data_IF_439229135454
#
_entry.id   IF_439229135454
#
_cell.length_a   1.000
_cell.length_b   1.000
_cell.length_c   1.000
_cell.angle_alpha   90.00
_cell.angle_beta   90.00
_cell.angle_gamma   90.00
#
_symmetry.space_group_name_H-M   'P 1'
#
loop_
_entity.id
_entity.type
_entity.pdbx_description
1 polymer ?
#
# COMPACT_ATOMS: atom_id res chain seq x y z
N UNK A 1 -3.41 -25.89 -20.06
CA UNK A 1 -2.82 -25.15 -20.54
C UNK A 1 -3.14 -24.07 -21.44
N UNK A 2 -2.87 -22.68 -21.13
CA UNK A 2 -2.85 -21.65 -22.28
C UNK A 2 -3.04 -20.72 -21.09
N UNK A 3 -1.73 -20.43 -20.69
CA UNK A 3 -1.57 -19.01 -19.79
C UNK A 3 -0.02 -18.87 -19.47
N UNK A 4 0.60 -18.64 -21.02
CA UNK A 4 2.08 -18.53 -21.19
C UNK A 4 2.21 -17.59 -21.89
N UNK A 5 2.02 -16.50 -22.56
CA UNK A 5 1.92 -15.94 -23.30
C UNK A 5 1.70 -14.22 -23.03
N UNK A 6 1.89 -13.73 -21.87
CA UNK A 6 1.40 -12.25 -21.42
C UNK A 6 2.79 -11.33 -20.75
N UNK A 7 3.98 -12.57 -20.50
CA UNK A 7 4.61 -11.76 -19.12
C UNK A 7 5.94 -10.95 -20.12
N UNK A 8 5.93 -11.44 -21.07
CA UNK A 8 7.40 -10.90 -22.08
C UNK A 8 7.18 -9.64 -22.79
N UNK A 9 5.84 -9.06 -22.97
CA UNK A 9 5.68 -7.24 -23.63
C UNK A 9 6.19 -6.33 -22.22
N UNK A 10 5.68 -6.76 -21.67
CA UNK A 10 5.48 -5.67 -19.96
C UNK A 10 7.25 -5.24 -19.43
N UNK A 11 8.02 -6.14 -19.32
CA UNK A 11 9.09 -5.99 -18.53
C UNK A 11 10.53 -5.35 -20.01
N UNK A 12 9.99 -5.50 -21.08
CA UNK A 12 11.09 -4.71 -21.88
C UNK A 12 10.45 -2.90 -21.85
N UNK A 13 9.36 -2.45 -21.73
CA UNK A 13 9.21 -0.99 -21.65
C UNK A 13 9.49 -0.70 -20.57
N UNK A 14 9.54 -1.08 -19.18
CA UNK A 14 9.84 -0.61 -18.36
C UNK A 14 11.32 -0.32 -18.15
N UNK A 15 12.09 -1.31 -19.10
CA UNK A 15 13.61 -1.37 -19.29
C UNK A 15 14.64 -0.05 -19.96
N UNK A 16 13.39 0.45 -20.63
CA UNK A 16 13.51 1.50 -21.47
C UNK A 16 13.58 3.21 -20.83
N UNK A 17 13.12 3.10 -20.14
CA UNK A 17 12.92 4.44 -18.68
C UNK A 17 14.01 4.43 -17.71
N UNK A 18 14.55 3.79 -17.56
CA UNK A 18 15.82 3.51 -16.51
C UNK A 18 17.11 3.88 -16.94
N UNK A 19 17.89 5.19 -16.86
CA UNK A 19 18.83 5.18 -17.48
C UNK A 19 20.28 3.83 -16.84
N UNK A 20 20.87 3.97 -17.50
CA UNK A 20 21.89 3.28 -16.71
C UNK A 20 22.30 3.18 -15.42
N UNK A 21 22.30 2.42 -14.37
CA UNK A 21 23.00 2.92 -13.01
C UNK A 21 24.88 2.59 -12.81
N UNK A 22 25.19 3.61 -12.72
CA UNK A 22 26.53 3.99 -12.43
C UNK A 22 27.20 2.73 -12.10
N UNK A 23 28.47 2.00 -12.23
CA UNK A 23 28.72 0.79 -11.57
C UNK A 23 29.49 1.31 -10.31
N UNK A 24 28.69 1.37 -9.29
CA UNK A 24 29.87 0.91 -7.81
C UNK A 24 28.59 0.44 -6.68
N UNK A 25 28.26 -0.98 -6.63
CA UNK A 25 28.06 -0.88 -5.23
C UNK A 25 27.67 -2.62 -5.10
N UNK A 26 28.33 -3.58 -3.74
CA UNK A 26 28.29 -4.57 -3.61
C UNK A 26 26.76 -4.87 -3.42
N UNK A 27 26.33 -5.24 -5.11
CA UNK A 27 25.05 -6.25 -5.18
C UNK A 27 25.34 -8.04 -4.52
N UNK A 28 24.68 -7.38 -3.04
CA UNK A 28 24.09 -8.72 -2.74
C UNK A 28 23.39 -9.33 -3.86
N UNK A 29 24.08 -10.96 -4.29
CA UNK A 29 23.70 -11.34 -5.40
C UNK A 29 22.50 -11.86 -4.36
N UNK A 30 21.06 -11.49 -5.57
CA UNK A 30 19.93 -11.64 -5.52
C UNK A 30 19.96 -13.61 -5.60
N UNK A 31 19.32 -14.44 -4.35
CA UNK A 31 19.00 -15.54 -4.51
C UNK A 31 18.28 -16.10 -5.62
N UNK A 32 19.54 -16.91 -6.54
CA UNK A 32 19.34 -17.48 -7.58
C UNK A 32 18.58 -18.91 -7.61
N UNK A 33 16.79 -19.01 -7.18
CA UNK A 33 16.17 -19.76 -7.41
C UNK A 33 16.31 -20.68 -8.60
N UNK A 34 17.27 -21.24 -8.70
CA UNK A 34 17.50 -22.50 -9.45
C UNK A 34 16.42 -23.85 -9.47
N UNK A 35 15.39 -23.80 -9.23
CA UNK A 35 14.43 -24.75 -9.12
C UNK A 35 13.77 -25.28 -10.55
N UNK A 36 15.03 -26.19 -10.90
CA UNK A 36 14.48 -27.07 -12.34
C UNK A 36 14.07 -28.21 -11.98
N UNK A 37 13.48 -28.26 -11.45
CA UNK A 37 12.64 -29.53 -11.06
C UNK A 37 11.09 -29.05 -11.17
N UNK A 38 10.08 -29.36 -11.65
CA UNK A 38 8.67 -29.24 -11.71
C UNK A 38 7.45 -30.63 -10.30
N UNK A 39 8.40 -30.67 -9.75
CA UNK A 39 8.38 -31.85 -8.89
C UNK A 39 7.94 -30.97 -7.64
N UNK A 40 5.99 -30.61 -6.83
CA UNK A 40 5.81 -30.22 -6.19
C UNK A 40 6.52 -30.57 -4.85
N UNK A 41 7.38 -31.67 -4.59
CA UNK A 41 8.31 -31.69 -3.21
C UNK A 41 8.38 -30.90 -3.02
N UNK A 42 9.42 -30.56 -4.02
CA UNK A 42 10.59 -29.61 -4.11
C UNK A 42 10.07 -28.09 -3.35
N UNK A 43 8.80 -27.50 -3.25
CA UNK A 43 8.64 -26.72 -2.73
C UNK A 43 8.12 -26.97 -1.92
N UNK A 44 6.89 -28.18 -1.36
CA UNK A 44 6.41 -28.10 0.14
C UNK A 44 7.37 -29.36 1.45
N UNK A 45 8.44 -29.66 0.66
CA UNK A 45 8.84 -30.75 1.54
C UNK A 45 10.30 -30.73 1.75
N UNK A 46 11.19 -29.44 0.83
CA UNK A 46 12.06 -29.23 1.11
C UNK A 46 12.46 -27.96 2.11
N UNK A 47 13.94 -28.53 3.01
CA UNK A 47 14.09 -27.92 4.10
C UNK A 47 14.29 -26.50 4.38
N UNK A 48 14.35 -26.11 3.66
CA UNK A 48 14.24 -24.41 3.21
C UNK A 48 13.56 -23.89 2.74
N UNK A 49 12.10 -24.51 2.76
CA UNK A 49 10.39 -23.94 2.46
C UNK A 49 10.33 -23.61 3.34
N UNK A 50 9.39 -21.97 3.01
CA UNK A 50 8.52 -21.23 4.14
C UNK A 50 7.19 -21.49 3.99
N UNK A 51 6.09 -21.86 4.16
CA UNK A 51 4.78 -21.94 3.64
C UNK A 51 3.70 -21.56 4.27
N UNK A 52 3.29 -19.98 3.82
CA UNK A 52 2.67 -18.92 4.38
C UNK A 52 0.87 -19.36 3.72
N UNK A 53 0.21 -19.94 4.44
CA UNK A 53 -0.82 -20.23 4.20
C UNK A 53 -1.85 -19.06 4.51
N UNK A 54 -2.53 -18.46 3.63
CA UNK A 54 -4.14 -16.91 3.54
C UNK A 54 -4.93 -17.73 3.69
N UNK A 55 -6.23 -18.09 4.97
CA UNK A 55 -7.37 -18.88 4.84
C UNK A 55 -8.40 -17.74 5.79
N UNK A 56 -9.39 -18.42 5.01
CA UNK A 56 -11.06 -17.96 6.05
C UNK A 56 -10.76 -18.01 7.68
N UNK A 57 -11.49 -17.95 8.40
CA UNK A 57 -12.03 -18.76 9.40
C UNK A 57 -12.13 -20.01 9.34
N UNK A 58 -13.69 -20.20 8.40
CA UNK A 58 -14.18 -21.15 8.05
C UNK A 58 -13.49 -22.52 8.09
N UNK A 59 -11.69 -22.31 7.35
CA UNK A 59 -11.30 -23.31 6.36
C UNK A 59 -9.80 -23.84 7.97
N UNK A 60 -9.78 -22.94 8.85
CA UNK A 60 -9.13 -23.38 10.06
C UNK A 60 -8.72 -24.50 9.98
N UNK A 61 -10.06 -25.73 10.52
CA UNK A 61 -10.15 -26.75 10.96
C UNK A 61 -9.34 -27.63 9.38
N UNK A 62 -9.74 -27.61 8.28
CA UNK A 62 -9.33 -28.10 7.47
C UNK A 62 -7.75 -28.12 6.67
N UNK A 63 -7.25 -26.56 6.98
CA UNK A 63 -5.84 -26.31 6.70
C UNK A 63 -4.47 -26.82 8.28
N UNK A 64 -5.59 -26.33 9.58
CA UNK A 64 -4.47 -26.69 10.71
C UNK A 64 -4.70 -27.89 11.24
N UNK A 65 -5.74 -28.75 11.06
CA UNK A 65 -6.03 -30.06 11.82
C UNK A 65 -5.94 -30.88 10.78
N UNK A 66 -6.60 -30.87 9.93
CA UNK A 66 -7.06 -32.62 8.77
C UNK A 66 -5.78 -32.37 7.90
N UNK A 67 -5.47 -31.18 7.24
CA UNK A 67 -4.19 -31.66 6.40
C UNK A 67 -3.11 -31.54 7.11
N UNK A 68 -2.96 -31.69 8.20
CA UNK A 68 -1.51 -31.34 8.93
C UNK A 68 -1.72 -33.07 9.46
N UNK A 69 -2.96 -33.63 9.80
CA UNK A 69 -3.01 -34.88 10.10
C UNK A 69 -2.31 -35.84 9.25
N UNK A 70 -3.12 -35.71 7.50
CA UNK A 70 -2.83 -35.99 6.62
C UNK A 70 -1.39 -36.18 5.84
N UNK A 71 -0.81 -35.03 5.81
CA UNK A 71 0.60 -35.07 5.67
C UNK A 71 1.82 -35.59 6.94
N UNK A 72 0.98 -35.97 8.11
CA UNK A 72 2.28 -36.77 8.93
C UNK A 72 2.08 -38.29 8.65
N UNK A 73 0.68 -38.36 8.14
CA UNK A 73 -0.03 -40.18 7.97
C UNK A 73 0.97 -40.18 6.62
N UNK A 74 1.09 -39.74 6.07
CA UNK A 74 2.10 -39.73 4.55
C UNK A 74 3.69 -39.72 4.98
N UNK A 75 4.30 -39.60 6.06
CA UNK A 75 5.51 -39.79 6.66
C UNK A 75 6.07 -38.13 6.41
N UNK A 76 4.98 -36.63 5.57
CA UNK A 76 5.77 -35.48 5.33
C UNK A 76 6.13 -34.29 6.40
N UNK A 77 6.99 -34.15 6.86
CA UNK A 77 7.52 -32.90 7.51
C UNK A 77 7.02 -32.04 7.15
N UNK A 78 6.12 -30.84 7.45
CA UNK A 78 5.38 -30.06 7.15
C UNK A 78 5.37 -28.83 8.10
N UNK A 79 6.26 -28.91 9.77
CA UNK A 79 6.11 -28.35 10.65
C UNK A 79 6.46 -26.67 10.53
N UNK A 80 6.74 -26.08 9.17
CA UNK A 80 7.23 -24.93 8.69
C UNK A 80 5.93 -24.37 7.76
N UNK A 81 4.89 -24.70 8.29
CA UNK A 81 3.59 -24.05 7.42
C UNK A 81 2.98 -22.91 8.75
N UNK A 82 3.41 -21.48 8.46
CA UNK A 82 2.52 -20.70 8.86
C UNK A 82 0.85 -20.35 8.15
N UNK A 83 -0.08 -20.56 9.29
CA UNK A 83 -1.32 -20.44 8.93
C UNK A 83 -1.82 -18.81 9.23
N UNK A 84 -2.24 -18.08 8.45
CA UNK A 84 -2.91 -16.59 9.21
C UNK A 84 -4.29 -16.55 8.04
N UNK A 85 -5.15 -16.89 9.63
CA UNK A 85 -6.53 -16.58 8.89
C UNK A 85 -7.26 -15.35 9.68
N UNK A 86 -8.45 -15.31 8.63
CA UNK A 86 -9.25 -13.93 8.28
C UNK A 86 -10.30 -14.20 8.70
N UNK A 87 -11.05 -13.04 9.40
CA UNK A 87 -12.50 -13.19 9.30
C UNK A 87 -13.71 -12.79 8.22
N UNK A 88 -14.75 -13.81 8.51
CA UNK A 88 -15.60 -13.19 7.05
C UNK A 88 -16.04 -11.48 7.23
N UNK A 89 -15.90 -10.98 5.48
CA UNK A 89 -16.12 -10.11 4.98
C UNK A 89 -17.57 -10.09 4.81
N UNK A 90 -18.05 -9.20 5.52
CA UNK A 90 -19.60 -8.61 5.59
C UNK A 90 -19.72 -7.75 4.13
N UNK A 91 -21.04 -8.49 3.27
CA UNK A 91 -21.17 -6.74 2.53
C UNK A 91 -22.37 -6.03 3.00
N UNK A 92 -22.16 -5.23 3.28
CA UNK A 92 -23.47 -4.15 3.55
C UNK A 92 -23.87 -4.46 5.03
N UNK A 93 -23.45 -5.13 5.64
CA UNK A 93 -23.63 -5.31 7.31
C UNK A 93 -23.83 -6.81 7.35
N UNK A 94 -23.89 -7.67 6.08
CA UNK A 94 -24.52 -9.30 6.22
C UNK A 94 -23.53 -10.15 5.97
N UNK A 95 -23.48 -11.18 6.37
CA UNK A 95 -22.73 -12.27 5.88
C UNK A 95 -22.56 -12.30 4.08
N UNK A 96 -21.55 -11.68 3.54
CA UNK A 96 -21.50 -11.67 2.09
C UNK A 96 -21.68 -13.86 1.63
N UNK A 97 -22.60 -13.55 0.58
CA UNK A 97 -22.96 -15.31 0.05
C UNK A 97 -23.42 -15.19 -1.51
N UNK A 98 -22.83 -15.77 -2.09
CA UNK A 98 -22.94 -16.00 -3.82
C UNK A 98 -24.39 -16.97 -4.03
N UNK A 99 -24.97 -17.03 -3.10
CA UNK A 99 -26.31 -17.64 -2.92
C UNK A 99 -27.66 -17.37 -2.32
N UNK A 100 -27.07 -15.88 -1.49
CA UNK A 100 -27.85 -14.61 -1.14
C UNK A 100 -28.89 -14.02 -2.88
N UNK A 101 -30.53 -13.47 -2.07
CA UNK A 101 -30.71 -12.75 -2.90
C UNK A 101 -30.30 -11.37 -3.69
N UNK A 102 -29.38 -11.04 -2.76
CA UNK A 102 -28.36 -9.85 -3.33
C UNK A 102 -26.68 -10.13 -2.52
N UNK A 103 -26.58 -11.11 -4.16
CA UNK A 103 -25.07 -11.24 -3.85
C UNK A 103 -24.19 -10.46 -3.43
N UNK A 104 -23.14 -10.25 -3.11
CA UNK A 104 -21.75 -9.22 -3.53
C UNK A 104 -21.80 -9.28 -5.06
N UNK A 105 -21.63 -7.61 -5.43
CA UNK A 105 -21.15 -7.69 -7.19
C UNK A 105 -19.89 -8.34 -6.85
N UNK A 106 -19.59 -9.05 -7.96
CA UNK A 106 -18.35 -9.31 -9.15
C UNK A 106 -17.13 -8.61 -8.74
N UNK A 107 -15.68 -8.78 -8.65
CA UNK A 107 -14.72 -8.22 -8.35
C UNK A 107 -14.58 -7.17 -9.74
N UNK A 108 -15.05 -7.54 -10.98
CA UNK A 108 -15.12 -6.85 -12.30
C UNK A 108 -16.07 -6.00 -12.30
N UNK A 109 -17.31 -5.78 -11.80
CA UNK A 109 -18.64 -4.76 -11.90
C UNK A 109 -17.75 -4.06 -10.66
N UNK A 110 -17.01 -3.77 -9.30
CA UNK A 110 -16.31 -3.44 -8.43
C UNK A 110 -15.90 -1.90 -9.70
N UNK A 111 -14.74 -2.80 -10.53
CA UNK A 111 -14.40 -1.80 -11.58
C UNK A 111 -14.34 -1.26 -12.22
N UNK A 112 -15.61 -0.71 -12.50
CA UNK A 112 -16.45 0.42 -13.13
C UNK A 112 -16.91 1.50 -12.10
N UNK A 113 -16.35 1.34 -11.16
CA UNK A 113 -16.97 2.19 -9.87
C UNK A 113 -15.45 2.83 -9.35
N UNK A 114 -14.35 1.65 -8.83
CA UNK A 114 -13.48 1.85 -8.21
C UNK A 114 -11.97 1.16 -9.57
N UNK A 115 -10.54 1.89 -8.98
CA UNK A 115 -9.80 1.51 -9.95
C UNK A 115 -9.28 -0.02 -8.54
N UNK A 116 -8.51 -0.62 -9.40
CA UNK A 116 -8.02 -1.89 -8.39
C UNK A 116 -7.03 -1.43 -7.34
N UNK A 117 -6.30 -0.47 -7.61
CA UNK A 117 -5.17 0.12 -6.58
C UNK A 117 -6.09 0.78 -4.76
N UNK A 118 -7.60 1.15 -5.25
CA UNK A 118 -8.46 2.20 -4.87
C UNK A 118 -8.91 0.74 -3.55
N UNK A 119 -9.25 -0.46 -4.53
CA UNK A 119 -9.84 -1.73 -3.62
C UNK A 119 -9.01 -2.70 -3.25
N UNK A 120 -7.83 -2.50 -3.54
CA UNK A 120 -6.83 -3.09 -2.85
C UNK A 120 -6.09 -2.24 -1.47
N UNK A 121 -6.22 -0.71 -1.71
CA UNK A 121 -5.55 -0.49 -0.69
C UNK A 121 -7.07 0.17 0.65
N UNK A 122 -8.14 0.03 0.32
CA UNK A 122 -9.20 -0.29 0.99
C UNK A 122 -8.95 -2.05 1.79
N UNK A 123 -9.17 -3.08 1.15
CA UNK A 123 -9.39 -3.93 1.48
C UNK A 123 -8.35 -4.96 2.34
N UNK A 124 -7.44 -4.30 2.18
CA UNK A 124 -5.61 -4.02 3.10
C UNK A 124 -6.19 -3.17 4.63
N UNK A 125 -6.99 -1.91 4.59
CA UNK A 125 -7.10 -1.24 5.81
C UNK A 125 -8.13 -2.05 6.79
N UNK A 126 -8.86 -3.23 6.07
CA UNK A 126 -10.11 -3.46 7.22
C UNK A 126 -9.71 -3.89 7.85
N UNK A 127 -8.34 -4.86 8.61
CA UNK A 127 -7.75 -5.09 9.54
C UNK A 127 -8.83 -6.92 10.08
N UNK A 128 -9.30 -7.54 8.97
CA UNK A 128 -9.79 -8.53 8.74
C UNK A 128 -9.26 -9.92 9.57
N UNK A 129 -8.03 -9.41 10.00
CA UNK A 129 -7.19 -10.38 10.79
C UNK A 129 -7.95 -10.12 12.50
N UNK A 130 -8.32 -9.32 12.35
CA UNK A 130 -8.75 -8.87 14.47
C UNK A 130 -10.35 -9.25 14.81
N UNK A 131 -10.85 -8.52 13.36
CA UNK A 131 -12.69 -9.03 13.75
C UNK A 131 -13.29 -9.05 12.26
N UNK A 132 -14.68 -9.67 12.43
CA UNK A 132 -15.58 -9.91 10.77
C UNK A 132 -15.56 -7.48 10.32
N UNK A 133 -15.34 -7.71 9.38
CA UNK A 133 -15.62 -6.25 8.62
C UNK A 133 -16.60 -5.78 7.87
N UNK A 134 -17.27 -5.20 7.62
CA UNK A 134 -18.13 -4.70 6.23
C UNK A 134 -17.40 -3.99 5.20
N UNK A 135 -17.53 -4.99 4.16
CA UNK A 135 -17.23 -4.05 2.68
C UNK A 135 -18.50 -3.42 2.11
N UNK A 136 -18.61 -2.07 1.95
CA UNK A 136 -19.98 -1.50 1.88
C UNK A 136 -19.19 -0.27 0.94
N UNK A 137 -19.26 -0.52 -0.31
CA UNK A 137 -18.79 0.74 -1.17
C UNK A 137 -20.13 1.41 -1.76
N UNK A 138 -20.08 2.99 -1.56
CA UNK A 138 -21.37 3.75 -2.10
C UNK A 138 -21.55 3.50 -3.15
N UNK A 139 -21.02 3.17 -4.22
CA UNK A 139 -21.63 2.69 -5.67
C UNK A 139 -22.92 1.89 -5.80
N UNK A 140 -22.82 1.35 -4.42
CA UNK A 140 -23.91 -0.24 -4.55
C UNK A 140 -24.72 0.31 -3.25
N UNK A 141 -24.94 1.59 -2.48
CA UNK A 141 -25.52 1.92 -1.29
C UNK A 141 -26.77 2.79 -1.60
N UNK A 142 -27.48 2.01 -1.59
CA UNK A 142 -29.31 1.89 -1.99
C UNK A 142 -30.25 2.39 -1.18
N UNK A 143 -29.42 2.81 -0.27
CA UNK A 143 -30.00 3.40 0.86
C UNK A 143 -30.72 4.88 0.99
N UNK A 144 -32.08 5.19 1.28
CA UNK A 144 -32.65 6.79 1.06
C UNK A 144 -32.12 7.60 2.45
N UNK A 145 -31.26 8.55 1.55
CA UNK A 145 -30.56 9.45 2.23
C UNK A 145 -31.29 10.81 2.49
N UNK A 146 -32.23 11.02 1.96
CA UNK A 146 -32.94 12.20 2.12
C UNK A 146 -33.97 12.41 0.68
N UNK A 147 -34.45 13.89 0.41
CA UNK A 147 -35.14 14.13 -1.02
C UNK A 147 -34.21 15.12 -1.49
N UNK A 148 -34.28 15.14 -2.94
CA UNK A 148 -33.98 16.54 -3.71
C UNK A 148 -34.81 17.68 -3.47
N UNK A 149 -34.45 18.59 -4.10
CA UNK A 149 -35.27 19.95 -4.35
C UNK A 149 -36.73 19.58 -4.97
N UNK A 150 -36.44 18.74 -6.03
CA UNK A 150 -38.32 18.05 -6.82
C UNK A 150 -39.22 17.13 -5.54
N UNK A 151 -38.57 16.73 -4.62
CA UNK A 151 -38.97 15.68 -4.05
C UNK A 151 -38.99 14.67 -3.89
N UNK A 152 -37.87 14.29 -4.55
CA UNK A 152 -37.56 12.55 -5.37
C UNK A 152 -36.99 11.91 -3.74
N UNK A 153 -36.57 10.71 -4.02
CA UNK A 153 -35.96 10.36 -3.11
C UNK A 153 -34.23 10.25 -3.50
N UNK A 154 -33.08 10.80 -3.08
CA UNK A 154 -32.08 10.42 -2.98
C UNK A 154 -31.72 9.17 -2.26
N UNK A 155 -30.49 8.51 -3.30
CA UNK A 155 -29.83 7.39 -3.19
C UNK A 155 -28.74 7.88 -2.50
N UNK A 156 -27.95 7.14 -1.04
CA UNK A 156 -26.56 7.23 -0.91
C UNK A 156 -25.69 7.07 -2.47
N UNK A 157 -26.17 6.06 -3.16
CA UNK A 157 -24.98 6.32 -4.24
C UNK A 157 -24.83 7.08 -4.91
N UNK A 158 -25.98 8.11 -5.10
CA UNK A 158 -26.22 9.49 -5.41
C UNK A 158 -25.85 10.58 -4.69
N UNK A 159 -25.77 10.28 -3.49
CA UNK A 159 -25.55 11.61 -2.52
C UNK A 159 -24.28 12.23 -2.31
N UNK A 160 -23.92 13.03 -2.81
CA UNK A 160 -22.29 13.81 -3.05
C UNK A 160 -21.91 14.21 -1.27
N UNK A 161 -22.94 14.04 -0.72
CA UNK A 161 -22.52 14.18 1.08
C UNK A 161 -22.34 13.29 1.32
N UNK A 162 -22.42 11.95 1.01
CA UNK A 162 -22.35 10.44 1.33
C UNK A 162 -20.61 10.51 1.00
N UNK A 163 -19.79 10.18 2.54
CA UNK A 163 -18.42 9.90 1.96
C UNK A 163 -18.01 7.96 1.63
N UNK A 164 -17.88 7.75 0.46
CA UNK A 164 -17.20 6.69 0.42
C UNK A 164 -16.57 6.03 0.87
N UNK A 165 -16.67 4.99 1.74
CA UNK A 165 -15.64 4.31 2.79
C UNK A 165 -15.01 3.53 1.73
N UNK A 166 -14.99 2.99 0.79
CA UNK A 166 -13.89 2.27 -0.04
C UNK A 166 -12.91 3.12 -0.49
N UNK A 167 -13.54 4.71 -0.80
CA UNK A 167 -12.33 5.72 -1.04
C UNK A 167 -11.07 6.12 0.26
N UNK A 168 -11.86 6.10 1.20
CA UNK A 168 -10.93 6.29 2.29
C UNK A 168 -9.31 6.54 2.38
N UNK A 169 -8.74 5.40 2.12
CA UNK A 169 -7.69 5.37 1.76
C UNK A 169 -6.44 5.38 1.05
N UNK A 170 -7.37 5.54 -0.57
CA UNK A 170 -6.90 6.21 -1.57
C UNK A 170 -6.25 7.81 -1.37
N UNK A 171 -7.24 8.75 -0.53
CA UNK A 171 -6.68 9.50 0.10
C UNK A 171 -5.25 9.62 0.31
N UNK A 172 -4.36 8.64 1.05
CA UNK A 172 -3.15 8.67 1.64
C UNK A 172 -2.58 8.91 -0.09
N UNK A 173 -2.69 8.13 -0.93
CA UNK A 173 -1.84 8.59 -2.35
C UNK A 173 -2.36 9.32 -2.88
N UNK A 174 -3.59 10.04 -3.01
CA UNK A 174 -3.50 10.94 -4.09
C UNK A 174 -3.80 12.28 -3.27
N UNK A 175 -4.14 12.63 -1.70
CA UNK A 175 -3.96 13.51 -1.00
C UNK A 175 -2.84 14.27 -0.40
N UNK A 176 -2.50 12.91 0.34
CA UNK A 176 -0.97 13.24 1.37
C UNK A 176 0.22 13.06 0.64
N UNK A 177 0.60 11.77 -0.20
CA UNK A 177 1.76 12.12 -0.60
C UNK A 177 2.24 12.51 -1.69
N UNK A 178 0.59 12.46 -2.57
CA UNK A 178 1.00 13.38 -4.12
C UNK A 178 1.54 14.85 -3.55
N UNK A 179 0.85 15.85 -2.60
CA UNK A 179 1.02 16.86 -1.76
C UNK A 179 2.12 17.18 -1.68
N UNK A 180 3.04 16.46 -0.94
CA UNK A 180 4.59 16.06 -0.72
C UNK A 180 5.19 15.93 -1.64
N UNK A 181 5.16 15.41 -2.50
CA UNK A 181 5.77 15.01 -3.80
C UNK A 181 5.43 16.44 -4.90
N UNK A 182 4.38 16.65 -5.09
CA UNK A 182 4.27 17.92 -5.51
C UNK A 182 4.78 19.09 -5.02
N UNK A 183 5.03 19.31 -3.56
CA UNK A 183 5.56 20.86 -2.99
C UNK A 183 6.93 20.98 -2.85
N UNK A 184 7.29 19.33 -3.14
CA UNK A 184 8.87 18.93 -3.20
C UNK A 184 9.44 19.61 -4.81
N UNK A 185 8.69 19.12 -5.52
CA UNK A 185 9.01 19.37 -6.51
C UNK A 185 8.66 20.61 -7.31
N UNK A 186 7.97 21.34 -6.83
CA UNK A 186 7.52 22.62 -7.03
C UNK A 186 8.79 23.58 -6.29
N UNK A 187 9.50 23.52 -4.84
CA UNK A 187 10.00 23.81 -4.20
C UNK A 187 11.18 24.33 -5.23
N UNK A 188 11.80 22.54 -5.72
CA UNK A 188 13.25 22.93 -6.10
C UNK A 188 12.91 23.64 -8.26
N UNK A 189 11.34 23.54 -8.48
CA UNK A 189 11.55 23.79 -10.09
C UNK A 189 11.84 25.33 -10.28
N UNK A 190 12.28 25.59 -11.59
CA UNK A 190 13.55 27.00 -12.08
C UNK A 190 12.02 27.47 -12.18
N UNK A 191 12.28 28.71 -11.47
CA UNK A 191 11.51 30.16 -11.78
C UNK A 191 11.85 31.21 -11.86
N UNK A 192 11.37 31.92 -12.95
CA UNK A 192 11.81 33.41 -13.74
C UNK A 192 12.61 33.94 -12.69
N UNK A 193 12.94 34.68 -12.67
CA UNK A 193 13.74 35.68 -11.54
C UNK A 193 14.25 35.43 -10.42
N UNK A 194 13.88 33.62 -9.73
CA UNK A 194 14.08 33.69 -8.94
C UNK A 194 15.83 32.87 -9.10
N UNK A 195 16.86 33.66 -8.34
CA UNK A 195 18.28 32.86 -8.29
C UNK A 195 18.48 31.96 -7.20
N UNK A 196 17.54 31.69 -6.27
CA UNK A 196 17.79 31.04 -5.04
C UNK A 196 18.55 29.55 -5.86
N UNK A 197 19.82 29.16 -5.02
CA UNK A 197 20.51 28.12 -5.26
C UNK A 197 19.54 26.78 -5.33
N UNK A 198 18.64 26.36 -4.77
CA UNK A 198 17.76 25.19 -4.66
C UNK A 198 16.41 25.01 -5.66
N UNK A 199 16.96 26.40 -6.85
CA UNK A 199 15.40 26.46 -7.55
C UNK A 199 16.18 26.13 -9.40
N UNK A 200 16.73 24.77 -9.27
CA UNK A 200 17.71 24.97 -10.66
C UNK A 200 17.27 23.43 -10.81
N UNK A 201 16.12 22.87 -10.71
CA UNK A 201 15.40 21.82 -11.48
C UNK A 201 15.86 20.53 -10.92
N UNK A 202 17.28 20.27 -10.12
CA UNK A 202 17.45 19.23 -9.37
C UNK A 202 17.18 18.75 -8.47
N UNK A 203 16.54 17.43 -7.69
CA UNK A 203 16.57 17.12 -6.84
C UNK A 203 17.87 17.36 -5.31
N UNK A 204 17.98 18.03 -4.53
CA UNK A 204 19.53 18.62 -3.86
C UNK A 204 19.52 17.08 -3.44
N UNK A 205 21.24 17.24 -3.40
CA UNK A 205 21.90 16.41 -2.56
C UNK A 205 22.68 16.71 -1.49
N UNK A 206 22.59 15.58 -0.49
CA UNK A 206 22.72 15.80 1.41
C UNK A 206 22.53 14.91 2.12
N UNK A 207 23.10 14.97 3.15
CA UNK A 207 22.84 14.30 4.60
C UNK A 207 21.15 14.55 4.91
N UNK A 208 20.01 13.61 5.04
CA UNK A 208 19.22 13.90 5.54
C UNK A 208 19.54 14.14 7.26
N UNK A 209 18.77 15.16 7.75
CA UNK A 209 18.78 15.20 9.25
C UNK A 209 18.49 14.15 9.72
N UNK A 210 19.04 13.45 11.18
CA UNK A 210 18.63 12.90 12.14
C UNK A 210 17.20 12.32 12.39
N UNK A 211 16.64 13.53 12.47
CA UNK A 211 14.97 13.74 12.99
C UNK A 211 14.44 13.04 11.80
N UNK A 212 14.54 13.11 10.57
CA UNK A 212 14.28 12.11 9.33
C UNK A 212 14.31 10.65 9.21
N UNK A 213 16.19 10.75 9.86
CA UNK A 213 16.56 9.22 9.17
C UNK A 213 16.03 8.47 10.91
N UNK A 214 15.90 9.43 11.88
CA UNK A 214 15.12 8.28 13.41
C UNK A 214 13.73 7.70 12.74
N UNK A 215 12.98 9.13 12.51
CA UNK A 215 11.42 9.12 12.17
C UNK A 215 11.46 7.73 10.61
N UNK A 216 12.27 7.79 10.06
CA UNK A 216 11.90 6.49 8.92
C UNK A 216 12.30 5.33 9.74
N UNK A 217 13.64 4.98 10.25
CA UNK A 217 13.73 3.96 10.86
C UNK A 217 12.94 3.38 12.08
N UNK A 218 12.41 4.38 12.34
CA UNK A 218 10.92 3.30 13.79
C UNK A 218 9.78 3.08 12.36
N UNK A 219 9.09 4.51 12.07
CA UNK A 219 8.13 3.70 10.68
C UNK A 219 8.69 2.39 10.12
N UNK A 220 10.11 2.00 9.23
CA UNK A 220 10.04 0.84 9.01
C UNK A 220 9.92 -0.47 9.95
N UNK A 221 10.65 -0.07 11.06
CA UNK A 221 10.46 -1.62 12.22
C UNK A 221 9.24 -1.83 12.53
N UNK A 222 8.20 -0.34 12.39
CA UNK A 222 6.82 -0.45 12.85
C UNK A 222 6.02 -1.20 12.05
N UNK A 223 6.20 -1.01 10.37
CA UNK A 223 5.87 -1.64 9.25
C UNK A 223 6.30 -3.18 9.09
N UNK A 224 7.51 -3.57 9.40
CA UNK A 224 8.00 -4.44 9.68
C UNK A 224 7.24 -5.75 10.75
N UNK A 225 7.20 -5.23 11.48
CA UNK A 225 6.48 -5.96 12.69
C UNK A 225 5.40 -5.96 12.65
N UNK A 226 4.26 -4.98 12.12
CA UNK A 226 3.05 -5.48 11.77
C UNK A 226 2.83 -6.06 10.40
N UNK A 227 3.92 -5.92 9.27
CA UNK A 227 3.76 -7.25 8.45
C UNK A 227 3.80 -8.55 8.38
N UNK A 228 4.91 -8.58 9.62
CA UNK A 228 5.44 -9.82 10.22
C UNK A 228 4.53 -10.47 10.61
N UNK A 229 2.88 -9.98 11.55
CA UNK A 229 2.36 -10.51 11.78
C UNK A 229 1.04 -10.40 10.95
N UNK A 230 1.05 -10.35 9.77
CA UNK A 230 0.06 -10.52 9.27
C UNK A 230 -1.19 -9.19 9.59
N UNK A 231 -0.43 -8.09 9.89
CA UNK A 231 -1.71 -6.96 10.62
C UNK A 231 -1.71 -6.02 8.97
N UNK A 232 -1.67 -6.05 8.11
CA UNK A 232 -1.81 -5.27 6.88
C UNK A 232 -2.47 -3.55 7.19
N UNK A 233 -3.37 -4.46 7.80
CA UNK A 233 -4.56 -2.90 8.06
C UNK A 233 -3.65 -1.49 8.92
N UNK A 234 -2.36 -2.43 9.88
CA UNK A 234 -1.71 -1.49 11.06
C UNK A 234 -0.28 -1.20 10.12
N UNK A 235 0.25 -2.06 8.81
CA UNK A 235 0.76 -1.46 8.13
C UNK A 235 0.71 -0.63 7.37
N UNK A 236 -0.33 -0.47 6.91
CA UNK A 236 -1.09 0.62 6.25
C UNK A 236 -0.86 2.31 6.55
N UNK A 237 -1.57 1.71 8.37
CA UNK A 237 -1.98 2.85 8.91
C UNK A 237 -0.89 3.78 9.45
N UNK A 238 0.75 2.64 9.76
CA UNK A 238 1.82 3.33 9.73
C UNK A 238 2.78 4.01 8.69
N UNK A 239 2.37 3.83 7.40
CA UNK A 239 2.59 4.30 5.96
C UNK A 239 1.69 5.96 6.38
N UNK A 240 0.17 5.83 6.32
CA UNK A 240 -0.52 7.44 6.53
C UNK A 240 0.10 7.91 7.38
N UNK A 241 0.35 7.38 8.59
CA UNK A 241 0.77 8.51 9.91
C UNK A 241 2.36 8.79 9.84
N UNK A 242 3.16 7.60 8.61
CA UNK A 242 4.69 8.40 8.30
C UNK A 242 4.37 9.73 7.72
N UNK A 243 3.58 9.52 6.47
CA UNK A 243 3.48 10.23 4.76
C UNK A 243 2.83 11.83 6.12
N UNK A 244 1.73 11.40 6.89
CA UNK A 244 1.65 13.08 7.23
C UNK A 244 2.47 13.87 8.22
N UNK A 245 3.02 13.11 9.01
CA UNK A 245 4.38 13.49 9.55
C UNK A 245 4.80 13.93 8.74
N UNK A 246 5.58 13.35 7.63
CA UNK A 246 6.74 14.09 7.03
C UNK A 246 5.99 15.67 6.31
N UNK A 247 4.50 15.52 5.69
CA UNK A 247 4.16 16.89 5.18
C UNK A 247 4.12 17.67 6.73
N UNK A 248 3.91 17.34 7.64
CA UNK A 248 3.86 18.44 8.70
C UNK A 248 5.30 19.03 8.54
N UNK A 249 6.31 17.86 8.73
CA UNK A 249 7.77 18.59 8.75
C UNK A 249 8.07 19.35 7.80
N UNK A 250 8.21 18.87 6.34
CA UNK A 250 8.29 19.93 5.28
C UNK A 250 7.39 21.07 5.54
N UNK A 251 5.94 21.13 6.35
CA UNK A 251 5.65 22.64 5.85
C UNK A 251 6.28 23.11 7.05
N UNK A 252 6.40 22.67 8.19
CA UNK A 252 7.30 23.30 9.05
C UNK A 252 8.58 23.72 8.84
N UNK A 253 9.35 22.98 7.64
CA UNK A 253 11.32 23.21 7.94
C UNK A 253 10.67 24.54 6.78
N UNK A 254 9.81 24.27 6.03
CA UNK A 254 9.77 25.35 4.34
C UNK A 254 9.56 26.96 4.81
N UNK A 255 8.45 26.55 5.98
CA UNK A 255 8.15 28.21 6.43
C UNK A 255 8.84 28.84 7.33
N UNK A 256 10.22 27.70 8.17
CA UNK A 256 11.03 28.72 9.09
C UNK A 256 11.83 29.06 7.88
N UNK A 257 12.66 28.32 7.05
CA UNK A 257 13.38 28.44 5.73
C UNK A 257 13.03 30.39 5.05
N UNK A 258 11.36 30.52 5.03
CA UNK A 258 11.02 31.34 4.56
C UNK A 258 11.08 32.78 5.20
N UNK A 259 11.20 32.61 6.54
CA UNK A 259 11.60 33.47 7.62
C UNK A 259 12.97 34.07 7.93
N UNK A 260 13.77 33.42 7.29
CA UNK A 260 15.45 33.80 7.09
C UNK A 260 15.35 34.82 6.17
N UNK A 261 16.83 35.60 5.53
CA UNK A 261 16.88 36.04 4.54
C UNK A 261 18.28 35.70 3.84
N UNK A 262 18.68 35.89 3.11
CA UNK A 262 19.99 35.44 1.93
C UNK A 262 20.67 34.07 2.35
N UNK A 263 21.83 33.72 2.84
CA UNK A 263 22.83 32.96 2.67
C UNK A 263 21.82 31.75 3.55
N UNK A 264 21.68 32.37 5.07
CA UNK A 264 20.77 31.17 5.95
C UNK A 264 19.35 30.78 5.25
N UNK A 265 18.55 31.21 4.42
CA UNK A 265 17.43 30.99 4.08
C UNK A 265 17.43 30.16 2.87
N UNK A 266 18.34 30.30 2.26
CA UNK A 266 18.91 29.35 1.17
C UNK A 266 19.64 28.11 1.61
N UNK A 267 20.41 27.71 2.31
CA UNK A 267 21.22 26.60 3.45
C UNK A 267 19.37 26.11 4.16
N UNK A 268 18.46 26.77 5.23
CA UNK A 268 17.54 26.05 5.70
C UNK A 268 16.96 25.58 4.56
N UNK A 269 16.12 26.14 3.19
CA UNK A 269 15.73 25.40 2.15
C UNK A 269 16.04 24.58 1.72
N UNK A 270 17.22 24.38 1.44
CA UNK A 270 18.20 23.32 0.90
C UNK A 270 18.03 22.03 1.90
N UNK A 271 17.96 22.18 2.92
CA UNK A 271 18.06 20.97 3.95
C UNK A 271 17.12 20.33 4.02
N UNK A 272 15.82 21.68 3.64
CA UNK A 272 14.42 21.14 3.84
C UNK A 272 13.90 20.12 2.88
N UNK A 273 14.74 20.89 1.88
CA UNK A 273 14.02 19.88 -0.11
C UNK A 273 14.90 18.57 0.24
N UNK A 274 16.15 18.42 1.14
CA UNK A 274 16.79 17.10 1.21
C UNK A 274 16.38 16.47 1.94
N UNK A 275 15.82 16.55 3.21
CA UNK A 275 14.82 15.88 4.00
C UNK A 275 13.48 15.52 3.49
N UNK A 276 13.31 16.36 2.62
CA UNK A 276 11.66 15.64 2.37
C UNK A 276 11.80 15.07 1.13
N UNK A 277 13.20 15.20 0.19
CA UNK A 277 13.24 13.62 -0.84
C UNK A 277 13.69 12.77 -0.47
N UNK A 278 14.30 13.03 0.50
CA UNK A 278 14.93 11.73 1.35
C UNK A 278 13.34 10.62 2.15
N UNK A 279 12.25 11.55 2.49
CA UNK A 279 11.40 10.73 3.31
C UNK A 279 10.45 10.59 1.58
N UNK A 280 10.52 10.79 1.26
CA UNK A 280 9.79 10.44 -0.33
C UNK A 280 10.17 9.26 -1.04
N UNK A 281 11.88 8.77 -0.83
CA UNK A 281 12.10 7.28 -1.50
C UNK A 281 11.85 6.17 -0.64
#
# INVERSE_FOLDING_TARGET
AKAAGVTEGVAAQDAALMGEPAADSTQVPAPTYQHSSLDWRDWWCSDDAQIYQFIGQDNIYFYCIAQTAMWEALGWDLTQSTVSACYHLLYMGKKASSSSQTPPPPADDLLNHYTCEQMRAHWLSLGLSEKPVSFSPKAYDTRVTGKDKDGNEVRACDDKRVIDPALKESALLTGVFNRLARSCFYGVAVKEGDESPYRNGCIPAGAASDTVVEAAQQAALAFEQAMYKFETHRALAVCDDYLRAANKRWSDASKAANKLEGEPANAAMTQALVDAFTELR
#
